data_IF_512996550789
#
_entry.id   IF_512996550789
#
_cell.length_a   1.000
_cell.length_b   1.000
_cell.length_c   1.000
_cell.angle_alpha   90.00
_cell.angle_beta   90.00
_cell.angle_gamma   90.00
#
_symmetry.space_group_name_H-M   'P 1'
#
loop_
_entity.id
_entity.type
_entity.pdbx_description
1 polymer ?
#
# COMPACT_ATOMS: atom_id res chain seq x y z
N UNK A 1 -20.25 2.60 -7.09
CA UNK A 1 -20.35 2.35 -5.68
C UNK A 1 -18.48 2.75 -5.62
N UNK A 2 -18.26 2.41 -4.21
CA UNK A 2 -16.79 2.14 -4.51
C UNK A 2 -16.67 0.51 -4.59
N UNK A 3 -15.14 0.90 -5.19
CA UNK A 3 -14.68 -0.32 -5.69
C UNK A 3 -12.73 -0.47 -5.62
N UNK A 4 -12.38 -1.94 -5.37
CA UNK A 4 -10.85 -1.67 -5.42
C UNK A 4 -9.96 -1.20 -6.19
N UNK A 5 -8.89 -0.86 -5.27
CA UNK A 5 -7.89 -0.21 -6.68
C UNK A 5 -7.54 -1.03 -7.44
N UNK A 6 -7.56 -0.68 -8.41
CA UNK A 6 -6.54 -1.55 -9.77
C UNK A 6 -5.25 -1.09 -9.73
N UNK A 7 -4.27 -2.16 -10.10
CA UNK A 7 -3.20 -1.67 -10.09
C UNK A 7 -2.35 -0.44 -10.33
N UNK A 8 -3.02 0.20 -11.61
CA UNK A 8 -3.07 1.27 -12.11
C UNK A 8 -3.14 2.59 -11.07
N UNK A 9 -4.16 2.58 -10.72
CA UNK A 9 -4.73 3.56 -9.35
C UNK A 9 -4.29 3.29 -8.41
N UNK A 10 -3.32 2.47 -7.86
CA UNK A 10 -2.71 1.77 -6.67
C UNK A 10 -1.34 2.53 -6.87
N UNK A 11 -1.01 2.59 -7.97
CA UNK A 11 0.60 3.56 -8.13
C UNK A 11 0.40 4.74 -8.74
N UNK A 12 -0.47 5.44 -8.85
CA UNK A 12 -1.18 6.64 -9.28
C UNK A 12 -0.63 7.14 -8.24
N UNK A 13 0.52 8.64 -8.98
CA UNK A 13 1.12 9.20 -7.61
C UNK A 13 0.03 10.75 -7.55
N UNK A 14 -0.81 10.81 -8.11
CA UNK A 14 -1.56 11.60 -7.75
C UNK A 14 -2.94 11.37 -6.72
N UNK A 15 -3.26 9.76 -7.10
CA UNK A 15 -4.34 9.79 -6.14
C UNK A 15 -4.82 8.58 -5.25
N UNK A 16 -3.99 7.58 -5.48
CA UNK A 16 -3.10 6.51 -4.57
C UNK A 16 -4.02 6.33 -3.24
N UNK A 17 -2.28 6.77 -2.68
CA UNK A 17 -2.77 7.31 -1.00
C UNK A 17 -2.18 8.69 -0.69
N UNK A 18 -2.76 9.61 -1.13
CA UNK A 18 -2.08 10.96 -1.09
C UNK A 18 -3.67 11.70 -0.90
N UNK A 19 -4.14 11.37 -2.25
CA UNK A 19 -5.46 12.54 -1.79
C UNK A 19 -6.83 11.01 -2.00
N UNK A 20 -7.69 11.58 -1.08
CA UNK A 20 -8.87 11.21 -1.38
C UNK A 20 -10.15 11.70 -2.23
N UNK A 21 -9.77 12.36 -3.05
CA UNK A 21 -10.99 13.34 -3.72
C UNK A 21 -10.94 12.47 -5.09
N UNK A 22 -9.59 11.59 -5.70
CA UNK A 22 -9.46 11.12 -6.71
C UNK A 22 -9.45 9.42 -6.49
N UNK A 23 -9.68 8.79 -5.25
CA UNK A 23 -9.42 7.54 -4.47
C UNK A 23 -10.80 7.35 -4.42
N UNK A 24 -11.54 6.01 -5.41
CA UNK A 24 -12.38 5.09 -5.15
C UNK A 24 -12.66 4.51 -4.38
N UNK A 25 -11.72 4.15 -3.50
CA UNK A 25 -11.52 2.70 -2.87
C UNK A 25 -11.84 3.07 -1.31
N UNK A 26 -11.44 4.31 -1.15
CA UNK A 26 -11.89 5.31 0.31
C UNK A 26 -13.43 5.48 0.46
N UNK A 27 -13.73 4.56 1.33
CA UNK A 27 -15.03 4.87 2.32
C UNK A 27 -15.57 5.52 3.05
N UNK A 28 -14.45 6.09 4.19
CA UNK A 28 -14.39 6.95 5.28
C UNK A 28 -13.28 7.53 5.33
N UNK A 29 -12.69 8.61 5.60
CA UNK A 29 -11.42 8.99 5.31
C UNK A 29 -11.44 10.82 6.19
N UNK A 30 -10.54 11.24 6.52
CA UNK A 30 -10.04 12.57 7.26
C UNK A 30 -9.33 13.44 6.39
N UNK A 31 -10.26 14.34 5.41
CA UNK A 31 -9.28 15.20 4.64
C UNK A 31 -8.89 16.43 5.38
N UNK A 32 -7.65 16.50 5.04
CA UNK A 32 -5.87 17.41 5.29
C UNK A 32 -5.83 18.27 4.18
N UNK A 33 -5.52 19.55 4.77
CA UNK A 33 -5.73 20.43 4.09
C UNK A 33 -4.13 21.55 4.89
N UNK A 34 -3.49 22.35 4.60
CA UNK A 34 -2.44 22.92 4.55
C UNK A 34 -3.08 24.22 6.24
N UNK A 35 -4.57 24.16 6.02
CA UNK A 35 -5.40 25.04 7.27
C UNK A 35 -5.53 23.98 8.68
N UNK A 36 -5.66 22.53 8.51
CA UNK A 36 -6.56 21.84 9.35
C UNK A 36 -5.16 20.93 9.75
N UNK A 37 -4.26 21.01 9.31
CA UNK A 37 -3.15 19.97 9.54
C UNK A 37 -2.39 19.99 10.71
N UNK A 38 -2.20 21.31 11.14
CA UNK A 38 -1.40 21.95 12.56
C UNK A 38 0.21 21.78 11.94
N UNK A 39 1.03 22.34 12.95
CA UNK A 39 2.24 22.38 12.75
C UNK A 39 3.04 21.11 12.68
N UNK A 40 3.69 20.49 11.61
CA UNK A 40 4.10 19.49 11.36
C UNK A 40 3.65 17.93 12.25
N UNK A 41 2.31 18.51 12.64
CA UNK A 41 1.41 16.96 13.06
C UNK A 41 1.18 15.58 12.11
N UNK A 42 1.19 16.33 10.41
CA UNK A 42 0.33 15.49 10.18
C UNK A 42 0.89 13.81 9.96
N UNK A 43 0.43 12.69 10.18
CA UNK A 43 1.25 11.05 10.32
C UNK A 43 1.13 10.78 9.35
N UNK A 44 0.61 10.91 8.31
CA UNK A 44 0.10 10.49 7.06
C UNK A 44 0.78 11.10 6.24
N UNK A 45 1.27 12.39 6.28
CA UNK A 45 2.93 13.49 5.34
C UNK A 45 3.85 13.03 5.94
N UNK A 46 4.22 12.60 7.59
CA UNK A 46 5.09 11.76 7.39
C UNK A 46 5.56 10.29 6.98
N UNK A 47 4.54 9.68 6.28
CA UNK A 47 4.68 8.12 6.03
C UNK A 47 4.71 8.16 4.39
N UNK A 48 4.81 9.76 3.50
CA UNK A 48 5.32 9.77 2.31
C UNK A 48 6.39 9.46 1.89
N UNK A 49 6.56 8.56 0.96
CA UNK A 49 7.88 8.00 0.65
C UNK A 49 9.16 9.18 0.05
N UNK A 50 8.50 10.27 -0.88
CA UNK A 50 9.37 11.14 -1.51
C UNK A 50 9.24 12.41 -0.64
N UNK A 51 9.40 12.60 0.44
CA UNK A 51 9.17 14.05 1.01
C UNK A 51 10.68 14.36 1.91
N UNK A 52 11.13 15.20 1.27
CA UNK A 52 12.12 15.81 1.93
C UNK A 52 12.32 16.60 3.52
N UNK A 53 11.28 16.80 4.13
CA UNK A 53 10.71 17.32 5.43
C UNK A 53 10.89 16.44 6.49
N UNK A 54 11.22 17.66 7.46
CA UNK A 54 10.98 17.19 9.03
C UNK A 54 11.79 15.63 9.07
N UNK A 55 11.37 14.90 10.22
CA UNK A 55 12.35 13.43 10.11
C UNK A 55 12.18 12.48 9.43
N UNK A 56 11.00 12.69 8.11
CA UNK A 56 11.09 11.82 7.52
C UNK A 56 12.64 12.12 6.49
N UNK A 57 12.70 12.62 6.01
CA UNK A 57 14.26 12.94 5.34
C UNK A 57 15.12 12.34 6.29
N UNK A 58 15.22 12.22 7.61
CA UNK A 58 16.09 11.44 8.41
C UNK A 58 15.74 9.85 8.94
N UNK A 59 14.15 9.43 9.33
CA UNK A 59 13.83 8.00 9.35
C UNK A 59 12.62 7.68 7.99
N UNK A 60 13.39 7.16 7.33
CA UNK A 60 12.45 6.53 6.15
C UNK A 60 11.76 5.00 6.62
N UNK A 61 10.35 5.35 6.34
CA UNK A 61 10.02 4.41 6.55
C UNK A 61 10.27 2.69 5.52
N UNK A 62 10.12 1.76 6.04
CA UNK A 62 10.27 0.89 5.30
C UNK A 62 9.34 -0.41 5.56
N UNK A 63 8.84 -1.24 4.74
CA UNK A 63 8.31 -2.55 5.13
C UNK A 63 9.31 -3.45 5.79
N UNK A 64 8.92 -4.63 6.84
CA UNK A 64 9.08 -5.06 7.19
C UNK A 64 9.91 -6.70 5.87
N UNK A 65 10.99 -7.29 5.85
CA UNK A 65 12.08 -7.53 5.13
C UNK A 65 11.03 -9.18 5.00
N UNK A 66 10.53 -9.84 6.17
CA UNK A 66 10.04 -10.54 6.36
C UNK A 66 8.01 -10.47 5.44
N UNK A 67 7.91 -9.52 5.40
CA UNK A 67 6.47 -9.21 4.74
C UNK A 67 7.06 -8.56 3.19
N UNK A 68 7.70 -8.30 3.25
CA UNK A 68 8.27 -8.17 1.68
C UNK A 68 8.21 -9.08 0.94
N UNK A 69 9.02 -10.26 1.46
CA UNK A 69 9.30 -11.35 1.41
C UNK A 69 8.28 -12.75 1.05
N UNK A 70 7.53 -12.40 1.55
CA UNK A 70 5.54 -12.79 1.33
C UNK A 70 4.83 -12.46 0.60
N UNK A 71 5.44 -11.02 -0.44
CA UNK A 71 4.44 -10.85 -1.21
C UNK A 71 5.24 -11.55 -2.65
N UNK A 72 4.06 -12.29 -3.16
CA UNK A 72 4.59 -12.59 -5.05
C UNK A 72 5.32 -11.46 -5.60
N UNK A 73 5.84 -11.81 -6.92
CA UNK A 73 6.55 -11.16 -7.90
C UNK A 73 5.28 -10.37 -8.44
N UNK A 74 3.98 -11.24 -8.95
CA UNK A 74 2.93 -11.00 -9.60
C UNK A 74 2.07 -9.95 -8.79
N UNK A 75 2.40 -9.68 -7.75
CA UNK A 75 1.49 -8.89 -6.42
C UNK A 75 1.89 -7.20 -7.00
N UNK A 76 0.73 -6.41 -7.33
CA UNK A 76 1.06 -5.11 -7.78
C UNK A 76 1.82 -4.37 -6.38
N UNK A 77 1.28 -4.31 -5.33
CA UNK A 77 1.73 -4.21 -3.85
C UNK A 77 3.02 -3.97 -3.75
N UNK A 78 3.40 -5.15 -4.34
CA UNK A 78 5.36 -5.49 -3.84
C UNK A 78 5.87 -4.17 -4.87
N UNK A 79 5.61 -3.80 -6.05
CA UNK A 79 5.88 -1.96 -6.25
C UNK A 79 5.84 -1.12 -5.26
N UNK A 80 5.07 -1.06 -4.58
CA UNK A 80 4.86 0.04 -3.39
C UNK A 80 6.52 0.14 -2.43
N UNK A 81 7.38 -0.57 -2.98
CA UNK A 81 8.45 -1.04 -1.94
C UNK A 81 9.59 -1.09 -2.70
N UNK A 82 10.97 -0.62 -2.52
CA UNK A 82 12.37 -0.83 -3.11
C UNK A 82 12.65 -1.70 -2.62
N UNK A 83 12.70 -2.59 -3.91
CA UNK A 83 13.56 -4.06 -4.02
C UNK A 83 15.25 -3.95 -3.97
N UNK A 84 15.44 -5.04 -3.02
CA UNK A 84 17.35 -4.81 -2.72
C UNK A 84 18.07 -5.13 -4.03
N UNK A 85 17.25 -5.83 -4.76
CA UNK A 85 17.55 -6.03 -6.21
C UNK A 85 17.53 -5.31 -7.51
N UNK A 86 18.50 -3.77 -6.94
CA UNK A 86 18.25 -3.11 -7.97
C UNK A 86 18.63 -3.43 -9.86
N UNK A 87 19.12 -4.26 -9.96
CA UNK A 87 19.26 -4.83 -11.34
C UNK A 87 18.32 -5.92 -11.90
N UNK A 88 17.58 -6.42 -11.20
CA UNK A 88 16.57 -7.01 -11.62
C UNK A 88 15.25 -5.79 -11.82
N UNK A 89 15.44 -5.01 -10.62
CA UNK A 89 14.27 -4.10 -10.46
C UNK A 89 14.71 -2.60 -10.61
N UNK A 90 15.38 -1.80 -11.48
CA UNK A 90 15.72 -0.81 -11.98
C UNK A 90 14.41 0.49 -11.44
N UNK A 91 14.90 1.64 -11.57
CA UNK A 91 13.77 2.68 -11.38
C UNK A 91 12.63 2.78 -12.03
N UNK A 92 13.15 2.23 -13.58
CA UNK A 92 11.54 2.06 -14.67
C UNK A 92 11.30 1.38 -14.47
N UNK A 93 11.02 0.48 -13.17
CA UNK A 93 10.29 -0.39 -12.67
C UNK A 93 9.22 0.05 -11.91
N UNK A 94 9.17 1.02 -11.46
CA UNK A 94 8.54 1.75 -10.38
C UNK A 94 7.85 2.75 -10.79
N UNK A 95 6.52 3.33 -10.85
CA UNK A 95 5.90 4.40 -11.69
C UNK A 95 5.35 4.90 -10.74
N UNK A 96 5.89 5.46 -9.64
CA UNK A 96 5.53 6.36 -8.22
C UNK A 96 6.64 7.59 -8.13
N UNK A 97 7.60 7.53 -8.72
CA UNK A 97 8.44 8.96 -8.33
C UNK A 97 8.59 9.71 -9.83
N UNK A 98 8.55 11.00 -9.26
CA UNK A 98 9.24 12.13 -10.38
C UNK A 98 10.12 11.43 -10.63
N UNK A 99 10.22 11.93 -11.88
CA UNK A 99 12.15 12.55 -12.36
C UNK A 99 12.65 13.52 -11.41
N UNK A 100 12.18 14.65 -11.24
CA UNK A 100 12.53 15.77 -10.40
C UNK A 100 12.77 15.29 -8.57
N UNK A 101 12.23 14.23 -8.55
CA UNK A 101 12.63 13.31 -6.80
C UNK A 101 13.72 12.46 -7.37
N UNK A 102 13.73 11.82 -8.34
CA UNK A 102 15.11 10.90 -8.68
C UNK A 102 16.12 11.61 -8.89
N UNK A 103 16.24 12.90 -9.72
CA UNK A 103 17.18 13.57 -9.91
C UNK A 103 18.15 14.13 -8.50
N UNK A 104 16.98 14.39 -7.62
CA UNK A 104 17.62 15.15 -6.14
C UNK A 104 18.08 13.86 -5.39
N UNK A 105 16.99 12.99 -5.14
CA UNK A 105 17.28 11.54 -4.53
C UNK A 105 17.99 10.47 -5.19
N UNK A 106 18.61 10.38 -6.05
CA UNK A 106 19.37 8.74 -6.95
C UNK A 106 18.39 7.59 -6.40
N UNK A 107 17.71 7.23 -7.48
CA UNK A 107 17.40 5.28 -7.03
C UNK A 107 18.22 4.59 -6.41
N UNK A 108 19.71 4.64 -6.73
CA UNK A 108 20.59 3.74 -6.30
C UNK A 108 20.92 3.99 -4.56
N UNK A 109 20.59 5.24 -3.93
CA UNK A 109 20.80 5.63 -2.74
C UNK A 109 19.84 5.66 -2.03
N UNK A 110 18.88 5.39 -2.81
CA UNK A 110 17.33 5.15 -1.60
C UNK A 110 17.70 3.69 -0.88
N UNK A 111 17.08 3.63 0.68
CA UNK A 111 17.30 2.52 0.90
C UNK A 111 16.21 1.59 0.72
N UNK A 112 16.56 0.14 1.14
CA UNK A 112 16.11 -0.96 0.53
C UNK A 112 14.59 -1.10 1.62
N UNK A 113 14.09 -1.74 0.80
CA UNK A 113 12.36 -2.26 1.26
C UNK A 113 12.32 -0.29 1.52
N UNK A 114 12.24 0.76 1.69
CA UNK A 114 11.73 1.77 1.20
C UNK A 114 10.19 1.63 1.12
N UNK A 115 9.47 2.11 1.75
CA UNK A 115 7.77 2.48 1.34
C UNK A 115 7.41 3.52 0.27
N UNK A 116 6.96 3.11 -0.58
CA UNK A 116 6.32 4.50 -1.59
C UNK A 116 5.00 4.33 -1.52
N UNK A 117 4.34 3.54 -0.58
CA UNK A 117 2.35 3.48 -0.80
C UNK A 117 1.72 4.39 -0.21
N UNK A 118 2.72 5.12 0.43
CA UNK A 118 2.07 6.92 0.95
C UNK A 118 2.67 7.35 -0.24
N UNK A 119 1.66 8.62 -0.24
CA UNK A 119 2.86 9.37 -1.70
C UNK A 119 2.31 11.10 -1.09
N UNK A 120 3.72 11.94 -1.54
CA UNK A 120 3.12 13.49 -1.08
C UNK A 120 2.12 13.94 -1.94
N UNK A 121 0.96 14.76 -1.30
CA UNK A 121 -0.01 15.13 -2.03
C UNK A 121 0.30 15.73 -3.25
N UNK A 122 -0.56 15.91 -4.09
CA UNK A 122 0.02 16.97 -5.54
C UNK A 122 1.16 16.59 -6.17
N UNK A 123 2.18 15.26 -5.38
CA UNK A 123 3.63 15.39 -6.34
C UNK A 123 4.65 16.22 -5.53
N UNK A 124 3.98 17.46 -4.68
CA UNK A 124 4.62 18.17 -4.04
C UNK A 124 5.77 17.33 -2.86
N UNK A 125 7.05 17.40 -3.11
CA UNK A 125 7.97 16.80 -1.92
C UNK A 125 9.19 17.88 -1.64
N UNK A 126 8.56 18.81 -2.03
CA UNK A 126 9.35 20.10 -1.31
C UNK A 126 8.79 20.95 0.03
N UNK A 127 7.47 20.64 -0.46
CA UNK A 127 6.92 21.58 0.32
C UNK A 127 5.78 21.13 1.29
N UNK A 128 6.15 21.41 2.73
CA UNK A 128 5.39 20.39 3.45
C UNK A 128 3.51 20.81 3.79
N UNK A 129 3.68 22.23 3.67
CA UNK A 129 2.52 22.42 3.48
C UNK A 129 1.47 21.88 2.75
N UNK A 130 1.89 21.72 0.94
CA UNK A 130 1.24 21.32 0.14
C UNK A 130 1.11 19.84 0.15
N UNK A 131 2.55 19.33 0.13
CA UNK A 131 2.63 17.97 0.23
C UNK A 131 2.70 16.48 1.26
N UNK A 132 2.97 17.55 2.19
CA UNK A 132 2.54 16.92 3.37
C UNK A 132 0.83 17.28 4.23
N UNK A 133 0.11 17.72 3.11
CA UNK A 133 -1.24 17.22 3.53
C UNK A 133 -1.99 16.40 2.94
N UNK A 134 -1.44 15.39 3.30
CA UNK A 134 -1.62 14.04 3.09
C UNK A 134 -2.91 13.47 3.64
N UNK A 135 -4.23 13.37 2.75
CA UNK A 135 -5.55 12.83 3.07
C UNK A 135 -5.41 11.41 4.14
N UNK A 136 -6.19 11.02 5.50
CA UNK A 136 -6.49 9.94 6.42
C UNK A 136 -7.13 8.60 5.93
N UNK A 137 -6.89 7.75 5.27
CA UNK A 137 -8.17 6.66 4.88
C UNK A 137 -8.09 5.98 6.12
N UNK A 138 -9.65 5.98 6.89
CA UNK A 138 -10.04 5.31 7.68
C UNK A 138 -10.11 4.33 7.59
N UNK A 139 -11.14 4.08 6.37
CA UNK A 139 -11.88 2.48 6.14
C UNK A 139 -12.06 2.76 4.27
N UNK A 140 -11.39 1.31 4.13
CA UNK A 140 -11.56 1.14 2.17
C UNK A 140 -12.20 0.34 2.09
N UNK A 141 -12.73 -0.35 0.94
CA UNK A 141 -13.93 -1.04 0.46
C UNK A 141 -13.13 -2.36 0.29
N UNK A 142 -12.01 -2.57 -0.21
CA UNK A 142 -10.96 -4.01 0.30
C UNK A 142 -11.47 -4.42 1.67
N UNK A 143 -11.61 -3.64 2.70
CA UNK A 143 -12.05 -4.27 4.20
C UNK A 143 -13.40 -5.08 3.98
N UNK A 144 -14.07 -4.87 3.73
CA UNK A 144 -15.33 -5.18 3.13
C UNK A 144 -15.38 -6.24 2.56
N UNK A 145 -14.58 -6.99 1.51
CA UNK A 145 -14.21 -7.90 0.46
C UNK A 145 -13.23 -8.83 1.51
N UNK A 146 -12.84 -8.67 2.16
CA UNK A 146 -11.80 -9.29 2.99
C UNK A 146 -12.65 -9.72 4.21
N UNK A 147 -13.52 -8.57 4.82
CA UNK A 147 -14.68 -9.11 5.79
C UNK A 147 -15.30 -10.62 5.16
N UNK A 148 -16.11 -10.39 4.05
CA UNK A 148 -17.00 -10.77 3.14
C UNK A 148 -16.49 -12.18 2.99
N UNK A 149 -15.14 -12.63 3.12
CA UNK A 149 -14.07 -14.01 2.93
C UNK A 149 -14.28 -14.18 4.22
N UNK A 150 -14.00 -13.33 4.92
CA UNK A 150 -13.84 -14.24 6.46
C UNK A 150 -14.87 -14.80 7.24
N UNK A 151 -16.42 -13.86 6.90
CA UNK A 151 -17.45 -14.42 7.22
C UNK A 151 -17.91 -15.51 6.45
N UNK A 152 -17.53 -15.50 5.31
CA UNK A 152 -18.13 -16.64 4.50
C UNK A 152 -17.57 -17.72 4.74
N UNK A 153 -16.31 -18.04 5.36
CA UNK A 153 -15.09 -18.99 5.74
C UNK A 153 -15.99 -19.72 7.20
N UNK A 154 -15.92 -18.63 7.59
CA UNK A 154 -16.70 -19.01 9.24
C UNK A 154 -18.31 -19.44 9.37
N UNK A 155 -19.12 -19.16 8.65
CA UNK A 155 -20.62 -18.80 8.63
C UNK A 155 -20.97 -20.47 7.74
N UNK A 156 -19.85 -20.54 6.57
CA UNK A 156 -20.44 -21.38 5.42
C UNK A 156 -19.43 -22.49 5.45
N UNK A 157 -18.52 -22.73 5.02
CA UNK A 157 -17.53 -23.34 4.54
C UNK A 157 -16.25 -22.90 4.88
N UNK A 158 -14.91 -23.46 5.08
CA UNK A 158 -13.78 -23.13 4.44
C UNK A 158 -13.18 -23.15 3.36
N UNK A 159 -14.13 -24.68 2.35
CA UNK A 159 -13.90 -23.89 1.07
C UNK A 159 -14.51 -22.62 0.36
N UNK A 160 -15.71 -22.68 1.01
CA UNK A 160 -16.34 -21.14 0.52
C UNK A 160 -15.26 -19.40 0.35
N UNK A 161 -15.02 -19.50 1.68
CA UNK A 161 -14.08 -18.48 1.87
C UNK A 161 -12.85 -18.11 1.20
N UNK A 162 -12.34 -19.63 1.86
CA UNK A 162 -10.49 -19.38 0.20
C UNK A 162 -11.39 -19.24 -1.10
N UNK A 163 -12.17 -19.87 -1.65
CA UNK A 163 -12.67 -19.48 -3.00
C UNK A 163 -12.91 -17.78 -3.21
N UNK A 164 -13.48 -17.26 -2.00
CA UNK A 164 -13.76 -15.59 -2.13
C UNK A 164 -12.86 -14.48 -1.43
N UNK A 165 -11.74 -15.22 -0.96
CA UNK A 165 -10.56 -14.61 -1.02
C UNK A 165 -9.30 -14.77 -2.39
N UNK A 166 -9.70 -15.90 -2.70
CA UNK A 166 -8.69 -16.08 -3.78
C UNK A 166 -9.18 -15.37 -5.34
N UNK A 167 -10.99 -15.19 -5.16
CA UNK A 167 -11.24 -14.13 -6.22
C UNK A 167 -11.02 -13.06 -5.83
N UNK A 168 -10.89 -12.44 -4.43
CA UNK A 168 -10.63 -11.00 -4.54
C UNK A 168 -9.22 -10.57 -4.38
N UNK A 169 -8.56 -11.72 -4.24
CA UNK A 169 -7.12 -11.21 -4.50
C UNK A 169 -6.37 -11.52 -5.92
N UNK A 170 -6.95 -12.15 -6.37
CA UNK A 170 -6.63 -12.59 -8.18
C UNK A 170 -6.50 -11.51 -8.70
N UNK A 171 -8.19 -10.71 -8.45
CA UNK A 171 -9.04 -9.75 -9.48
C UNK A 171 -8.21 -8.32 -8.87
N UNK A 172 -7.77 -7.95 -7.32
CA UNK A 172 -7.30 -6.86 -7.34
C UNK A 172 -6.27 -7.21 -6.41
N UNK A 173 -5.19 -7.84 -6.32
CA UNK A 173 -3.92 -7.84 -5.69
C UNK A 173 -2.99 -9.06 -6.78
N UNK A 174 -2.59 -10.07 -6.89
CA UNK A 174 -2.17 -10.84 -7.24
C UNK A 174 -2.71 -11.87 -8.18
N UNK A 175 -2.67 -12.07 -9.88
CA UNK A 175 -3.47 -12.71 -10.52
C UNK A 175 -2.72 -14.19 -10.23
N UNK A 176 -1.65 -14.46 -9.53
CA UNK A 176 -1.09 -15.60 -9.34
C UNK A 176 -0.98 -16.45 -7.95
N UNK A 177 -2.29 -15.34 -7.58
CA UNK A 177 -2.67 -15.45 -5.72
C UNK A 177 -3.10 -17.49 -5.53
N UNK A 178 -2.48 -17.75 -4.71
CA UNK A 178 -3.13 -19.04 -4.29
C UNK A 178 -3.06 -19.30 -2.49
N UNK A 179 -4.26 -19.85 -2.13
CA UNK A 179 -4.51 -19.49 -0.71
C UNK A 179 -3.67 -20.96 0.00
N UNK A 180 -3.35 -21.65 -1.12
CA UNK A 180 -2.62 -22.85 -0.47
C UNK A 180 -1.39 -23.03 -0.74
N UNK A 181 -0.76 -22.10 -1.25
CA UNK A 181 0.62 -21.74 -0.68
C UNK A 181 0.97 -20.74 0.12
N UNK A 182 0.30 -19.59 -0.04
CA UNK A 182 0.77 -18.70 1.23
C UNK A 182 0.20 -19.37 2.60
N UNK A 183 -1.21 -19.95 2.39
CA UNK A 183 -1.26 -20.49 3.98
C UNK A 183 -0.31 -21.62 4.54
N UNK A 184 0.49 -22.28 3.56
CA UNK A 184 1.35 -23.18 3.97
C UNK A 184 2.58 -22.75 4.95
N UNK A 185 2.68 -21.56 5.52
CA UNK A 185 3.21 -20.72 6.40
C UNK A 185 2.80 -20.85 7.63
N UNK A 186 1.80 -21.36 7.33
CA UNK A 186 0.70 -21.27 9.09
C UNK A 186 0.25 -22.60 9.66
N UNK A 187 0.72 -22.54 10.40
CA UNK A 187 0.66 -24.33 11.21
C UNK A 187 -0.29 -24.40 12.00
N UNK A 188 -1.49 -23.64 12.25
CA UNK A 188 -2.06 -23.44 13.73
C UNK A 188 -3.65 -23.60 13.07
N UNK A 189 -4.01 -24.25 11.92
CA UNK A 189 -5.63 -24.38 11.92
C UNK A 189 -5.94 -23.55 10.93
N UNK A 190 -7.14 -23.33 9.76
CA UNK A 190 -8.02 -23.13 8.94
C UNK A 190 -8.07 -21.44 9.56
N UNK A 191 -8.89 -21.58 10.85
CA UNK A 191 -9.35 -19.97 11.44
C UNK A 191 -7.89 -19.44 11.39
N UNK A 192 -6.95 -19.46 12.36
CA UNK A 192 -5.97 -18.97 12.31
C UNK A 192 -5.24 -18.20 11.13
N UNK A 193 -4.76 -19.56 10.15
CA UNK A 193 -4.11 -19.29 9.21
C UNK A 193 -5.16 -17.97 8.21
N UNK A 194 -6.33 -18.29 7.70
CA UNK A 194 -7.14 -17.68 7.47
C UNK A 194 -6.81 -15.98 7.30
N UNK A 195 -7.58 -15.56 8.76
CA UNK A 195 -7.04 -14.42 9.61
C UNK A 195 -5.99 -13.75 9.39
N UNK A 196 -4.80 -14.61 9.35
CA UNK A 196 -3.76 -14.20 9.18
C UNK A 196 -3.66 -13.62 7.45
N UNK A 197 -3.98 -14.74 6.66
CA UNK A 197 -3.81 -14.15 5.08
C UNK A 197 -4.69 -12.92 4.78
N UNK A 198 -5.84 -12.56 5.66
CA UNK A 198 -7.28 -11.60 5.37
C UNK A 198 -6.02 -10.31 5.94
N UNK A 199 -5.53 -10.53 7.23
CA UNK A 199 -4.69 -9.20 7.72
C UNK A 199 -3.57 -8.98 6.47
N UNK A 200 -3.35 -9.75 5.68
CA UNK A 200 -1.83 -9.37 4.75
C UNK A 200 -2.21 -9.29 3.31
#
# INVERSE_FOLDING_TARGET
GKTPLTAAQWHDPATAFCDAAGNNSWMWYYNISGNNMGNICNPTGFLAGESDWGYNSLTQMAIHKWLYDRLNRTDFRKRSFIDPDRETYPASYYQWSSEAYLKAYPFEDQPDYKSFKIRCKAGDWETYSVGGAVDWPIMRVEEMYLIEAEAIGMSQSEAAGIAKLEEFMKTYRDPEYSYAKAASTFSEGFVKSFQEEVLY
#
